data_IF_292486556987
#
_entry.id   IF_292486556987
#
_cell.length_a   1.000
_cell.length_b   1.000
_cell.length_c   1.000
_cell.angle_alpha   90.00
_cell.angle_beta   90.00
_cell.angle_gamma   90.00
#
_symmetry.space_group_name_H-M   'P 1'
#
loop_
_entity.id
_entity.type
_entity.pdbx_description
1 polymer ?
#
# COMPACT_ATOMS: atom_id res chain seq x y z
N UNK A 1 10.62 -9.98 11.14
CA UNK A 1 9.79 -10.07 12.76
C UNK A 1 10.68 -8.80 13.69
N UNK A 2 11.87 -8.56 13.12
CA UNK A 2 12.28 -7.22 14.01
C UNK A 2 12.15 -5.81 13.47
N UNK A 3 12.32 -5.68 11.83
CA UNK A 3 11.80 -4.46 11.48
C UNK A 3 10.38 -4.05 11.13
N UNK A 4 9.49 -5.26 11.74
CA UNK A 4 7.96 -4.98 11.71
C UNK A 4 7.78 -4.17 12.90
N UNK A 5 8.13 -4.70 14.00
CA UNK A 5 7.85 -4.03 15.20
C UNK A 5 8.75 -2.91 15.31
N UNK A 6 9.94 -2.59 14.46
CA UNK A 6 9.92 -1.20 15.00
C UNK A 6 9.36 -0.21 13.94
N UNK A 7 8.88 -0.55 12.96
CA UNK A 7 8.12 -0.02 11.93
C UNK A 7 6.75 0.47 12.89
N UNK A 8 6.09 -1.02 13.51
CA UNK A 8 4.64 -0.60 14.20
C UNK A 8 4.82 0.77 14.99
N UNK A 9 6.16 0.67 15.65
CA UNK A 9 6.55 1.26 16.95
C UNK A 9 6.19 2.88 16.47
N UNK A 10 7.04 2.97 15.24
CA UNK A 10 7.12 4.01 14.69
C UNK A 10 5.92 5.01 13.89
N UNK A 11 4.64 4.29 13.68
CA UNK A 11 3.38 4.46 13.64
C UNK A 11 2.57 4.96 15.00
N UNK A 12 2.80 3.90 15.99
CA UNK A 12 2.41 4.56 17.42
C UNK A 12 3.08 6.01 17.97
N UNK A 13 4.28 6.40 17.23
CA UNK A 13 4.69 7.61 17.82
C UNK A 13 3.97 8.10 17.31
N UNK A 14 3.75 8.59 15.88
CA UNK A 14 3.68 9.29 15.36
C UNK A 14 1.61 9.75 15.31
N UNK A 15 1.10 8.66 15.90
CA UNK A 15 0.21 8.82 16.05
C UNK A 15 -0.41 9.28 17.56
N UNK A 16 1.05 9.54 18.40
CA UNK A 16 0.63 10.08 19.90
C UNK A 16 1.30 11.69 19.82
N UNK A 17 1.02 11.51 17.91
CA UNK A 17 1.70 13.62 18.13
C UNK A 17 3.19 13.74 18.16
N UNK A 18 4.30 12.18 17.61
CA UNK A 18 5.71 12.55 17.33
C UNK A 18 5.79 12.77 16.02
N UNK A 19 6.89 13.53 15.48
CA UNK A 19 7.31 13.66 14.41
C UNK A 19 8.35 12.60 13.75
N UNK A 20 7.93 12.06 12.60
CA UNK A 20 8.76 11.03 12.04
C UNK A 20 9.88 11.81 11.01
N UNK A 21 10.66 10.75 10.59
CA UNK A 21 11.55 11.47 9.34
C UNK A 21 10.94 11.37 8.22
N UNK A 22 9.90 10.15 7.98
CA UNK A 22 9.65 10.35 6.73
C UNK A 22 8.77 10.97 6.64
N UNK A 23 8.54 11.55 5.31
CA UNK A 23 7.85 12.49 4.22
C UNK A 23 6.34 12.73 4.71
N UNK A 24 5.90 13.76 4.42
CA UNK A 24 4.56 14.12 5.39
C UNK A 24 3.69 13.60 4.41
N UNK A 25 3.92 13.21 3.38
CA UNK A 25 2.75 12.50 2.67
C UNK A 25 2.76 10.86 3.21
N UNK A 26 3.82 10.28 3.68
CA UNK A 26 3.53 8.78 3.74
C UNK A 26 2.91 9.01 5.54
N UNK A 27 3.17 9.71 6.61
CA UNK A 27 2.54 10.50 7.58
C UNK A 27 1.01 10.28 7.64
N UNK A 28 0.59 11.31 6.35
CA UNK A 28 -1.20 11.64 6.13
C UNK A 28 -1.26 9.81 6.09
N UNK A 29 -0.49 9.26 4.96
CA UNK A 29 -1.48 8.06 4.48
C UNK A 29 -1.44 7.11 5.94
N UNK A 30 -0.59 6.92 6.97
CA UNK A 30 -0.89 6.36 8.17
C UNK A 30 -2.31 7.04 8.78
N UNK A 31 -2.52 8.35 9.11
CA UNK A 31 -3.50 8.85 9.59
C UNK A 31 -4.55 8.61 9.04
N UNK A 32 -4.54 8.60 7.51
CA UNK A 32 -5.87 8.20 6.96
C UNK A 32 -6.58 6.71 7.02
N UNK A 33 -5.49 5.52 7.14
CA UNK A 33 -5.23 4.31 6.85
C UNK A 33 -6.23 3.92 8.98
N UNK A 34 -5.87 4.55 9.93
CA UNK A 34 -6.30 4.83 11.28
C UNK A 34 -7.76 4.90 11.59
N UNK A 35 -7.95 6.43 11.12
CA UNK A 35 -8.60 7.78 11.48
C UNK A 35 -10.04 7.24 10.72
N UNK A 36 -9.88 6.59 9.12
CA UNK A 36 -10.72 6.64 8.36
C UNK A 36 -10.84 5.20 8.25
N UNK A 37 -10.05 4.25 8.14
CA UNK A 37 -10.23 2.64 7.85
C UNK A 37 -10.36 1.96 9.47
N UNK A 38 -9.88 2.59 10.58
CA UNK A 38 -9.80 1.61 11.39
C UNK A 38 -8.81 0.75 11.41
N UNK A 39 -8.05 0.88 10.86
CA UNK A 39 -6.78 -0.39 11.09
C UNK A 39 -5.63 -0.32 11.97
N UNK A 40 -5.25 -1.41 12.39
CA UNK A 40 -5.03 -1.58 13.94
C UNK A 40 -3.52 -1.89 13.25
N UNK A 41 -2.43 -1.44 13.37
CA UNK A 41 -0.87 -1.77 12.78
C UNK A 41 -0.39 -2.49 13.37
N UNK A 42 -0.90 -3.32 14.80
CA UNK A 42 -0.46 -4.10 15.55
C UNK A 42 -1.34 -5.37 15.09
N UNK A 43 -2.10 -5.41 14.35
CA UNK A 43 -2.93 -6.46 14.36
C UNK A 43 -2.79 -6.85 12.58
N UNK A 44 -2.09 -8.17 12.54
CA UNK A 44 -2.19 -8.69 11.00
C UNK A 44 -3.54 -9.15 10.35
N UNK A 45 -3.57 -8.05 9.63
CA UNK A 45 -5.03 -8.43 8.67
C UNK A 45 -4.69 -9.60 8.27
N UNK A 46 -4.69 -10.69 7.47
CA UNK A 46 -5.14 -11.59 6.30
C UNK A 46 -5.72 -10.89 5.38
N UNK A 47 -4.91 -11.26 3.93
CA UNK A 47 -4.98 -10.78 2.48
C UNK A 47 -6.55 -11.47 2.30
N UNK A 48 -6.75 -9.72 1.75
CA UNK A 48 -8.38 -9.98 0.64
C UNK A 48 -8.01 -10.25 -0.90
N UNK A 49 -8.01 -11.61 -0.60
CA UNK A 49 -8.07 -13.12 -1.90
C UNK A 49 -9.31 -13.04 -2.53
N UNK A 50 -9.27 -12.39 -3.92
CA UNK A 50 -10.62 -12.32 -4.93
C UNK A 50 -10.97 -13.56 -5.29
N UNK A 51 -12.02 -13.86 -5.72
CA UNK A 51 -11.79 -15.11 -6.79
C UNK A 51 -11.20 -14.84 -8.26
N UNK A 52 -11.02 -15.97 -9.42
CA UNK A 52 -10.49 -15.98 -10.12
C UNK A 52 -11.50 -15.26 -11.06
N UNK A 53 -12.91 -15.18 -10.97
CA UNK A 53 -13.72 -14.67 -12.08
C UNK A 53 -13.86 -13.00 -11.86
N UNK A 54 -13.72 -12.40 -10.79
CA UNK A 54 -13.41 -10.93 -10.10
C UNK A 54 -12.07 -10.66 -10.49
N UNK A 55 -11.23 -11.58 -10.27
CA UNK A 55 -9.69 -11.46 -11.17
C UNK A 55 -9.79 -11.00 -12.73
N UNK A 56 -10.28 -11.53 -13.04
CA UNK A 56 -10.82 -11.64 -14.67
C UNK A 56 -11.60 -10.39 -14.94
N UNK A 57 -12.94 -10.20 -14.48
CA UNK A 57 -13.52 -8.60 -15.00
C UNK A 57 -12.58 -7.53 -14.11
N UNK A 58 -11.45 -7.29 -13.26
CA UNK A 58 -10.45 -6.51 -12.95
C UNK A 58 -9.65 -6.50 -14.07
N UNK A 59 -8.89 -7.12 -14.15
CA UNK A 59 -7.62 -7.02 -15.58
C UNK A 59 -8.79 -6.71 -17.18
N UNK A 60 -9.63 -7.16 -17.10
CA UNK A 60 -10.36 -6.84 -18.34
C UNK A 60 -11.00 -5.55 -18.48
N UNK A 61 -11.07 -4.47 -17.21
CA UNK A 61 -10.92 -3.48 -17.12
C UNK A 61 -10.14 -2.19 -17.19
N UNK A 62 -9.08 -3.17 -16.46
CA UNK A 62 -8.17 -2.58 -16.94
C UNK A 62 -6.88 -2.47 -18.08
N UNK A 63 -7.29 -3.70 -18.71
CA UNK A 63 -6.58 -3.92 -20.31
C UNK A 63 -5.65 -2.79 -20.90
N UNK A 64 -6.64 -1.84 -21.13
CA UNK A 64 -6.10 -1.01 -22.27
C UNK A 64 -5.26 0.04 -21.52
N UNK A 65 -4.79 0.06 -19.89
CA UNK A 65 -4.26 0.79 -19.32
C UNK A 65 -2.56 -0.34 -19.08
N UNK A 66 -2.76 -1.49 -19.11
CA UNK A 66 -2.08 -2.28 -18.57
C UNK A 66 -0.97 -2.89 -20.01
N UNK A 67 -1.84 -2.84 -20.77
CA UNK A 67 -1.16 -2.68 -22.46
C UNK A 67 -0.34 -1.36 -22.92
N UNK A 68 -0.50 -0.05 -22.27
CA UNK A 68 0.66 0.84 -22.30
C UNK A 68 1.50 0.73 -21.64
N UNK A 69 0.91 0.38 -20.34
CA UNK A 69 2.25 0.08 -19.11
C UNK A 69 3.45 -0.88 -19.52
N UNK A 70 3.23 -1.95 -19.88
CA UNK A 70 3.47 -3.17 -20.87
C UNK A 70 5.09 -2.46 -21.65
N UNK A 71 4.54 -1.99 -22.66
CA UNK A 71 4.58 -1.04 -23.80
C UNK A 71 5.97 -0.39 -23.36
N UNK A 72 5.61 0.44 -22.62
CA UNK A 72 6.65 1.30 -21.79
C UNK A 72 7.75 1.31 -21.05
N UNK A 73 7.54 0.09 -20.27
CA UNK A 73 8.07 -0.71 -19.61
C UNK A 73 9.06 -1.47 -20.44
N UNK A 74 8.61 -2.10 -21.61
CA UNK A 74 9.93 -3.19 -22.54
C UNK A 74 10.83 -1.75 -23.33
N UNK A 75 10.21 -0.41 -23.19
CA UNK A 75 10.99 0.41 -24.05
C UNK A 75 12.28 0.57 -22.90
N UNK A 76 11.48 1.15 -21.84
CA UNK A 76 12.66 1.71 -20.50
C UNK A 76 13.63 0.51 -20.45
N UNK A 77 13.47 -0.68 -20.37
CA UNK A 77 14.45 -1.77 -20.23
C UNK A 77 15.37 -2.35 -21.36
N UNK A 78 14.79 -1.82 -22.11
CA UNK A 78 15.62 -1.96 -23.20
C UNK A 78 16.96 -0.78 -23.67
N UNK A 79 17.00 -0.09 -22.89
CA UNK A 79 17.80 0.70 -22.71
C UNK A 79 18.69 0.87 -21.82
#
# INVERSE_FOLDING_TARGET
MAGEREHIREIEEVLSGARSVRDDIVVQSWLRCIDTHRLDPARPTEAYIVPDTQLREHREQSERLIAIARSGLETLFKQ
#
